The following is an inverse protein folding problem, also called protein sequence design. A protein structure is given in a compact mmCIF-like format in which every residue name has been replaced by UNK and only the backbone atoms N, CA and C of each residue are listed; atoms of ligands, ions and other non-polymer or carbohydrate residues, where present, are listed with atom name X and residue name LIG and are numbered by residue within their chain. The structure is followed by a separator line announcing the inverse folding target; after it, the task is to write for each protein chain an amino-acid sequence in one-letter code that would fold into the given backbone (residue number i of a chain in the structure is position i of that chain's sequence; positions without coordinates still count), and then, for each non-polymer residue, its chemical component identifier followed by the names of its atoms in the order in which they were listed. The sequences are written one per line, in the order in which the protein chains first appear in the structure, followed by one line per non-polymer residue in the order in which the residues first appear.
data_IF_384620039854
#
_entry.id   IF_384620039854
#
_cell.length_a   1.000
_cell.length_b   1.000
_cell.length_c   1.000
_cell.angle_alpha   90.00
_cell.angle_beta   90.00
_cell.angle_gamma   90.00
#
_symmetry.space_group_name_H-M   'P 1'
#
loop_
_entity.id
_entity.type
_entity.pdbx_description
1 polymer ?
#
# COMPACT_ATOMS: atom_id res chain seq x y z
N UNK A 1 -16.07 -31.45 10.94
CA UNK A 1 -14.79 -30.91 10.89
C UNK A 1 -14.48 -29.94 11.46
N UNK A 2 -13.74 -30.17 13.01
CA UNK A 2 -13.74 -28.68 13.22
C UNK A 2 -13.03 -27.73 13.03
N UNK A 3 -12.64 -26.43 13.36
CA UNK A 3 -12.15 -25.31 12.67
C UNK A 3 -11.25 -25.73 12.32
N UNK A 4 -9.78 -26.17 13.61
CA UNK A 4 -8.49 -26.57 13.52
C UNK A 4 -8.38 -27.46 12.55
N UNK A 5 -8.86 -28.76 12.23
CA UNK A 5 -8.56 -29.33 11.00
C UNK A 5 -8.83 -28.68 9.56
N UNK A 6 -9.87 -27.97 9.69
CA UNK A 6 -10.27 -26.98 8.47
C UNK A 6 -9.30 -26.31 7.87
N UNK A 7 -8.66 -25.48 9.18
CA UNK A 7 -7.83 -24.60 8.50
C UNK A 7 -6.39 -25.61 8.01
N UNK A 8 -6.12 -26.45 9.32
CA UNK A 8 -5.35 -27.32 8.37
C UNK A 8 -5.12 -28.06 7.36
N UNK A 9 -6.22 -28.29 6.78
CA UNK A 9 -6.19 -29.14 5.99
C UNK A 9 -6.15 -27.77 4.52
N UNK A 10 -6.81 -26.79 4.50
CA UNK A 10 -6.67 -25.91 3.69
C UNK A 10 -5.04 -25.00 3.45
N UNK A 11 -4.35 -24.76 5.35
CA UNK A 11 -3.14 -24.66 4.83
C UNK A 11 -2.14 -25.84 4.51
N UNK A 12 -2.59 -26.98 4.45
CA UNK A 12 -1.75 -28.35 3.47
C UNK A 12 -2.37 -28.25 2.46
N UNK A 13 -3.15 -28.02 1.53
CA UNK A 13 -3.43 -27.81 0.17
C UNK A 13 -2.83 -26.66 0.10
N UNK A 14 -2.56 -25.29 0.55
CA UNK A 14 -1.99 -24.23 -0.27
C UNK A 14 -0.82 -24.60 -0.13
N UNK A 15 -0.39 -25.25 0.56
CA UNK A 15 1.49 -25.88 0.43
C UNK A 15 1.74 -26.31 -0.35
N UNK A 16 0.96 -27.70 -0.79
CA UNK A 16 0.93 -28.60 -2.03
C UNK A 16 0.68 -27.75 -3.53
N UNK A 17 -0.36 -26.72 -3.35
CA UNK A 17 -0.21 -25.81 -4.89
C UNK A 17 0.72 -25.15 -4.59
N UNK A 18 1.38 -24.14 -3.56
CA UNK A 18 2.74 -23.39 -3.89
C UNK A 18 3.29 -24.62 -4.34
N UNK A 19 3.78 -25.91 -4.30
CA UNK A 19 4.73 -26.68 -4.12
C UNK A 19 4.85 -27.32 -5.51
N UNK A 20 4.01 -27.30 -6.25
CA UNK A 20 3.33 -27.49 -7.46
C UNK A 20 3.97 -26.96 -8.44
N UNK A 21 3.29 -24.99 -7.89
CA UNK A 21 3.27 -24.23 -8.67
C UNK A 21 5.21 -24.00 -9.26
N UNK A 22 6.06 -24.06 -8.05
CA UNK A 22 7.55 -23.72 -8.07
C UNK A 22 7.75 -25.18 -9.07
N UNK A 23 7.68 -26.38 -8.86
CA UNK A 23 8.20 -27.50 -9.46
C UNK A 23 7.46 -27.10 -10.88
N UNK A 24 6.26 -26.79 -11.06
CA UNK A 24 5.85 -26.14 -12.48
C UNK A 24 6.29 -25.17 -13.39
N UNK A 25 6.86 -24.41 -12.46
CA UNK A 25 7.77 -23.05 -13.22
C UNK A 25 9.25 -23.38 -13.41
N UNK A 26 9.95 -24.51 -12.35
CA UNK A 26 11.06 -24.44 -12.76
C UNK A 26 11.11 -25.66 -14.19
N UNK A 27 10.33 -26.63 -14.13
CA UNK A 27 9.84 -27.74 -15.35
C UNK A 27 9.92 -26.21 -16.34
N UNK A 28 9.41 -25.44 -16.51
CA UNK A 28 9.25 -24.66 -17.26
C UNK A 28 10.56 -24.04 -18.14
N UNK A 29 11.07 -23.22 -16.75
CA UNK A 29 12.16 -22.55 -17.32
C UNK A 29 13.68 -23.46 -17.88
N UNK A 30 13.09 -24.81 -17.86
CA UNK A 30 13.98 -25.89 -18.34
C UNK A 30 13.79 -25.60 -20.08
N UNK A 31 12.79 -25.68 -20.67
CA UNK A 31 12.29 -25.93 -22.09
C UNK A 31 13.27 -24.22 -22.54
N UNK A 32 13.75 -24.83 -23.76
CA UNK A 32 13.92 -23.92 -24.62
C UNK A 32 14.20 -22.84 -25.37
N UNK A 33 12.19 -22.70 -25.26
CA UNK A 33 11.58 -21.92 -25.90
C UNK A 33 11.56 -20.90 -24.63
N UNK A 34 11.16 -21.43 -23.40
CA UNK A 34 11.68 -20.12 -22.43
C UNK A 34 12.53 -19.60 -21.99
N UNK A 35 13.86 -20.18 -22.20
CA UNK A 35 15.21 -19.75 -22.06
C UNK A 35 15.26 -18.90 -22.91
N UNK A 36 14.70 -18.80 -24.49
CA UNK A 36 15.10 -18.34 -25.24
C UNK A 36 14.09 -16.74 -25.26
N UNK A 37 13.11 -16.77 -24.43
CA UNK A 37 12.40 -15.69 -23.99
C UNK A 37 13.12 -15.18 -23.05
N UNK A 38 13.43 -15.58 -21.89
CA UNK A 38 13.87 -15.26 -20.71
C UNK A 38 15.13 -14.41 -20.97
N UNK A 39 16.04 -14.76 -22.18
CA UNK A 39 17.08 -14.30 -22.67
C UNK A 39 16.82 -12.72 -23.45
N UNK A 40 15.66 -13.31 -24.11
CA UNK A 40 14.98 -11.89 -25.05
C UNK A 40 14.18 -10.66 -24.00
N UNK A 41 14.02 -11.25 -22.96
CA UNK A 41 13.14 -10.55 -21.77
C UNK A 41 13.68 -10.52 -20.10
N UNK A 42 15.20 -10.10 -19.73
CA UNK A 42 15.84 -10.67 -18.53
C UNK A 42 15.17 -10.60 -17.58
N UNK A 43 13.70 -9.58 -17.66
CA UNK A 43 12.92 -9.63 -16.23
C UNK A 43 13.12 -7.79 -15.75
N UNK A 44 14.11 -6.85 -16.82
CA UNK A 44 13.98 -5.74 -16.42
C UNK A 44 13.90 -4.65 -18.00
N UNK A 45 13.08 -3.72 -18.39
CA UNK A 45 13.10 -2.68 -19.12
C UNK A 45 14.06 -1.72 -18.55
N UNK A 46 14.39 -1.73 -19.94
CA UNK A 46 15.61 -0.15 -19.62
C UNK A 46 14.60 1.46 -19.24
N UNK A 47 15.25 1.72 -18.77
CA UNK A 47 15.20 3.40 -18.38
C UNK A 47 15.05 4.48 -19.44
N UNK A 48 14.42 5.43 -19.63
CA UNK A 48 14.84 6.91 -20.43
C UNK A 48 16.18 7.17 -20.04
N UNK A 49 17.04 7.52 -21.31
CA UNK A 49 18.49 7.78 -21.02
C UNK A 49 18.34 8.84 -19.57
N UNK A 50 17.50 9.91 -19.37
CA UNK A 50 16.92 10.93 -18.46
C UNK A 50 16.45 10.61 -17.16
N UNK A 51 16.17 9.30 -17.39
CA UNK A 51 15.54 8.46 -15.92
C UNK A 51 16.61 8.96 -14.56
N UNK A 52 16.39 9.55 -13.52
CA UNK A 52 16.87 9.69 -12.49
C UNK A 52 17.55 7.83 -11.50
N UNK A 53 19.26 8.41 -11.49
CA UNK A 53 19.59 6.83 -10.61
C UNK A 53 19.80 7.22 -9.35
N UNK A 54 19.06 5.98 -8.41
CA UNK A 54 19.15 5.97 -7.41
C UNK A 54 17.65 6.74 -6.34
N UNK A 55 17.88 6.49 -5.17
CA UNK A 55 16.40 7.09 -4.13
C UNK A 55 16.73 8.23 -3.72
N UNK A 56 16.23 9.13 -3.93
CA UNK A 56 16.53 10.27 -3.08
C UNK A 56 15.89 10.37 -1.75
N UNK A 57 16.36 10.95 -0.82
CA UNK A 57 16.11 11.21 1.10
C UNK A 57 14.65 11.68 0.80
N UNK A 58 13.49 12.14 0.06
CA UNK A 58 12.67 12.76 -0.18
C UNK A 58 11.65 11.21 -0.05
N UNK A 59 12.00 10.70 -0.64
CA UNK A 59 11.18 9.33 -1.38
C UNK A 59 11.57 8.39 -0.18
N UNK A 60 12.62 8.41 0.76
CA UNK A 60 12.47 7.80 1.92
C UNK A 60 11.48 8.05 3.07
N UNK A 61 11.55 9.78 3.12
CA UNK A 61 10.48 10.15 4.35
C UNK A 61 9.29 9.83 3.93
N UNK A 62 9.00 9.95 2.11
CA UNK A 62 7.49 10.03 1.62
C UNK A 62 7.11 8.33 2.54
N UNK A 63 7.83 7.13 2.03
CA UNK A 63 7.63 6.09 1.97
C UNK A 63 7.33 5.73 3.79
N UNK A 64 8.33 6.25 4.56
CA UNK A 64 8.26 5.98 5.61
C UNK A 64 6.37 6.52 6.06
N UNK A 65 6.16 7.85 5.89
CA UNK A 65 4.78 8.80 6.33
C UNK A 65 3.68 7.54 6.00
N UNK A 66 3.77 7.41 4.45
CA UNK A 66 2.78 6.42 4.45
C UNK A 66 2.92 5.13 4.70
N UNK A 67 4.04 4.55 4.89
CA UNK A 67 3.70 3.02 5.50
C UNK A 67 3.07 3.27 7.30
N UNK A 68 3.64 4.18 7.85
CA UNK A 68 2.89 4.53 8.87
C UNK A 68 1.24 5.14 8.75
N UNK A 69 0.60 5.79 7.88
CA UNK A 69 -0.59 6.28 7.50
C UNK A 69 -1.28 5.01 7.41
N UNK A 70 -0.96 4.15 6.24
CA UNK A 70 -1.77 3.13 6.06
C UNK A 70 -1.64 2.01 7.18
N UNK A 71 -0.90 2.06 8.01
CA UNK A 71 -0.71 0.84 9.02
C UNK A 71 -2.07 1.07 9.72
N UNK A 72 -2.18 2.83 9.91
CA UNK A 72 -3.42 2.79 10.99
C UNK A 72 -4.54 2.91 10.41
N UNK A 73 -4.69 3.80 8.95
CA UNK A 73 -6.14 3.01 8.03
C UNK A 73 -6.15 1.83 7.89
N UNK A 74 -5.91 1.05 7.67
CA UNK A 74 -5.91 -0.48 7.24
C UNK A 74 -6.71 -0.59 9.32
N UNK A 75 -6.48 -0.54 10.30
CA UNK A 75 -6.95 -0.52 11.43
C UNK A 75 -8.13 0.03 11.76
N UNK A 76 -7.78 1.28 11.56
CA UNK A 76 -9.12 2.20 11.85
C UNK A 76 -10.33 1.72 10.67
N UNK A 77 -9.78 0.85 9.55
CA UNK A 77 -10.98 0.78 8.39
C UNK A 77 -11.66 -0.30 9.14
N UNK A 78 -11.08 -1.44 9.52
CA UNK A 78 -11.46 -2.31 10.28
C UNK A 78 -12.20 -2.26 11.59
N UNK A 79 -12.02 -1.83 12.34
CA UNK A 79 -12.95 -1.18 12.83
C UNK A 79 -13.86 -0.35 12.64
N UNK A 80 -14.12 0.32 11.95
CA UNK A 80 -15.18 0.93 11.23
C UNK A 80 -16.53 -0.03 11.14
N UNK A 81 -15.51 -1.16 10.69
CA UNK A 81 -16.30 -2.71 9.88
C UNK A 81 -17.51 -3.23 10.86
N UNK A 82 -16.10 -3.47 11.92
CA UNK A 82 -16.52 -4.82 12.58
C UNK A 82 -16.83 -4.24 14.13
N UNK A 83 -16.53 -2.97 14.69
CA UNK A 83 -16.57 -2.75 15.94
C UNK A 83 -18.50 -2.10 15.79
N UNK A 84 -19.11 -2.83 17.03
CA UNK A 84 -20.82 -3.07 17.15
C UNK A 84 -21.48 -1.68 17.66
N UNK A 85 -20.51 -1.40 18.90
CA UNK A 85 -20.83 -0.70 20.17
C UNK A 85 -19.51 0.40 19.93
N UNK A 86 -19.73 1.72 19.61
CA UNK A 86 -18.16 2.60 19.56
C UNK A 86 -18.35 2.90 20.61
N UNK A 87 -16.67 3.24 21.29
CA UNK A 87 -16.29 3.61 22.74
C UNK A 87 -16.80 5.03 22.84
N UNK A 88 -17.04 5.95 21.54
CA UNK A 88 -17.00 7.49 21.71
C UNK A 88 -17.53 7.61 20.78
N UNK A 89 -18.00 8.72 20.68
CA UNK A 89 -18.55 9.03 19.43
C UNK A 89 -17.90 11.06 19.01
N UNK A 90 -18.31 11.18 18.03
CA UNK A 90 -17.60 12.24 17.85
C UNK A 90 -18.56 13.50 16.99
N UNK A 91 -18.84 15.01 17.12
CA UNK A 91 -19.97 15.85 15.97
C UNK A 91 -18.81 16.92 16.05
N UNK A 92 -18.04 17.50 14.70
CA UNK A 92 -17.37 18.44 14.52
C UNK A 92 -17.86 19.69 15.31
N UNK A 93 -16.56 20.41 15.30
CA UNK A 93 -16.91 21.69 15.90
C UNK A 93 -17.16 22.60 14.40
N UNK A 94 -18.33 23.50 14.01
CA UNK A 94 -18.45 23.99 12.67
C UNK A 94 -18.10 25.81 12.89
N UNK A 95 -17.97 26.35 14.29
CA UNK A 95 -17.24 27.73 14.67
C UNK A 95 -15.86 27.75 14.98
N UNK A 96 -14.53 27.08 14.37
CA UNK A 96 -13.43 27.55 14.42
C UNK A 96 -13.26 27.91 12.77
N UNK A 97 -11.65 27.72 12.57
CA UNK A 97 -10.76 28.13 11.91
C UNK A 97 -12.18 27.07 10.53
N UNK A 98 -12.12 25.90 10.38
CA UNK A 98 -12.53 25.38 9.12
C UNK A 98 -13.98 24.75 9.37
N UNK A 99 -14.28 26.02 8.63
CA UNK A 99 -15.94 25.68 8.31
C UNK A 99 -16.27 24.85 6.85
N UNK A 100 -17.41 23.89 7.22
CA UNK A 100 -17.60 23.42 5.97
C UNK A 100 -19.32 23.29 5.55
N UNK A 101 -20.12 23.57 4.69
CA UNK A 101 -21.13 24.15 4.26
C UNK A 101 -22.52 23.31 4.73
N UNK A 102 -22.26 22.09 5.23
CA UNK A 102 -22.89 20.69 5.74
C UNK A 102 -23.30 21.18 7.54
N UNK A 103 -24.23 20.77 7.72
CA UNK A 103 -24.46 20.77 9.54
C UNK A 103 -23.69 19.65 10.21
N UNK A 104 -23.23 19.65 11.14
CA UNK A 104 -22.44 18.58 11.82
C UNK A 104 -23.22 17.42 11.99
N UNK A 105 -22.71 16.13 11.44
CA UNK A 105 -23.10 14.46 11.57
C UNK A 105 -22.11 14.20 13.08
N UNK A 106 -23.28 13.38 13.41
CA UNK A 106 -22.72 12.42 15.13
C UNK A 106 -22.24 11.51 14.09
N UNK A 107 -20.30 11.15 14.41
CA UNK A 107 -20.18 9.94 13.86
C UNK A 107 -19.36 8.94 14.72
N UNK A 108 -19.07 7.78 14.55
CA UNK A 108 -18.27 6.84 15.73
C UNK A 108 -16.79 7.58 15.96
N UNK A 109 -16.32 7.37 16.83
CA UNK A 109 -14.52 8.20 17.23
C UNK A 109 -13.83 7.17 16.04
N UNK A 110 -13.98 5.95 15.55
CA UNK A 110 -13.36 5.27 14.73
C UNK A 110 -13.03 5.62 13.24
N UNK A 111 -14.55 6.11 12.95
CA UNK A 111 -14.92 7.29 11.76
C UNK A 111 -13.96 8.02 11.79
N UNK A 112 -14.26 9.13 12.55
CA UNK A 112 -13.24 10.09 12.88
C UNK A 112 -11.97 10.14 12.51
N UNK A 113 -11.49 9.15 13.20
CA UNK A 113 -10.33 8.48 13.16
C UNK A 113 -9.44 8.16 11.53
N UNK A 114 -10.59 7.48 11.19
CA UNK A 114 -10.01 6.96 9.35
C UNK A 114 -9.76 8.09 8.63
N UNK A 115 -11.50 8.91 8.75
CA UNK A 115 -10.98 9.92 8.22
C UNK A 115 -10.07 11.02 7.90
N UNK A 116 -10.09 10.83 9.81
CA UNK A 116 -8.96 12.34 9.41
C UNK A 116 -7.27 11.69 8.67
N UNK A 117 -6.77 10.46 9.02
CA UNK A 117 -5.94 9.77 8.43
C UNK A 117 -5.98 9.41 6.86
N UNK A 118 -7.27 8.95 6.45
CA UNK A 118 -7.23 9.51 5.06
C UNK A 118 -7.20 11.11 4.45
N UNK A 119 -7.33 11.95 5.00
CA UNK A 119 -7.30 12.93 4.54
C UNK A 119 -5.59 13.65 4.76
N UNK A 120 -5.02 12.72 5.41
CA UNK A 120 -3.61 13.05 5.55
C UNK A 120 -2.41 12.46 4.90
N UNK A 121 -3.41 11.14 4.39
CA UNK A 121 -2.63 10.36 3.56
C UNK A 121 -2.84 10.48 2.24
N UNK A 122 -4.27 11.28 1.99
CA UNK A 122 -4.55 12.23 0.68
C UNK A 122 -3.76 13.17 0.49
N UNK A 123 -3.18 13.98 1.44
CA UNK A 123 -2.34 15.22 1.06
C UNK A 123 -1.08 14.63 0.74
N UNK A 124 -0.56 13.69 1.18
CA UNK A 124 0.91 13.08 1.53
C UNK A 124 0.83 12.48 0.29
N UNK A 125 -0.16 11.72 -0.44
CA UNK A 125 -0.24 11.41 -1.96
C UNK A 125 0.07 12.34 -2.59
N UNK A 126 -0.91 13.84 -2.50
CA UNK A 126 -0.60 14.77 -3.49
C UNK A 126 0.72 14.90 -3.62
N UNK A 127 1.26 15.26 -2.85
CA UNK A 127 2.48 16.12 -2.40
C UNK A 127 3.61 14.95 -2.83
N UNK A 128 3.58 13.56 -2.72
CA UNK A 128 4.17 12.51 -3.39
C UNK A 128 3.99 12.82 -5.21
N UNK A 129 2.91 12.86 -5.34
CA UNK A 129 2.48 12.35 -6.76
C UNK A 129 3.28 13.53 -7.75
N UNK A 130 2.99 15.16 -7.13
CA UNK A 130 3.38 16.54 -7.32
C UNK A 130 5.39 16.32 -7.58
N UNK A 131 6.11 15.81 -6.28
CA UNK A 131 7.32 15.73 -6.20
C UNK A 131 7.90 14.86 -7.03
N UNK A 132 7.57 13.33 -7.67
CA UNK A 132 7.38 12.46 -8.20
C UNK A 132 7.46 13.04 -9.83
N UNK A 133 6.55 13.52 -10.14
CA UNK A 133 7.07 13.99 -11.48
C UNK A 133 7.70 15.24 -11.55
N UNK A 134 7.90 16.23 -11.24
CA UNK A 134 8.81 17.02 -10.86
C UNK A 134 10.19 16.54 -11.22
N UNK A 135 10.50 15.41 -10.02
CA UNK A 135 12.20 15.21 -10.35
C UNK A 135 12.40 13.76 -11.44
N UNK A 136 10.95 14.05 -11.66
CA UNK A 136 11.64 12.53 -13.03
C UNK A 136 11.42 10.96 -12.34
N UNK A 137 11.08 11.08 -11.08
CA UNK A 137 11.43 9.88 -10.44
C UNK A 137 9.79 8.81 -10.64
N UNK A 138 9.06 9.55 -11.07
CA UNK A 138 8.24 8.52 -12.16
C UNK A 138 8.10 7.86 -12.81
N UNK A 139 9.61 7.78 -13.66
CA UNK A 139 9.87 7.24 -14.75
C UNK A 139 10.65 5.62 -14.41
N UNK A 140 10.57 5.65 -12.88
CA UNK A 140 10.62 4.43 -12.36
C UNK A 140 9.71 3.09 -11.89
N UNK A 141 8.66 4.19 -11.60
CA UNK A 141 6.90 3.36 -11.48
C UNK A 141 6.30 3.58 -12.41
N UNK A 142 6.61 3.78 -13.72
CA UNK A 142 5.18 4.08 -14.55
C UNK A 142 6.19 3.61 -15.62
N UNK A 143 5.25 2.39 -16.26
CA UNK A 143 5.50 1.55 -17.90
C UNK A 143 5.99 2.88 -18.89
N UNK A 144 7.38 3.06 -19.36
CA UNK A 144 7.91 3.55 -20.67
C UNK A 144 8.24 2.84 -21.71
N UNK A 145 7.64 1.67 -21.69
CA UNK A 145 8.10 0.99 -22.68
C UNK A 145 7.25 -0.47 -22.40
N UNK A 146 6.70 -1.01 -23.43
CA UNK A 146 5.91 -2.16 -24.00
C UNK A 146 6.36 -3.85 -23.50
N UNK A 147 7.95 -4.22 -23.65
CA UNK A 147 8.59 -4.62 -23.49
C UNK A 147 8.55 -5.59 -21.75
N UNK A 148 8.08 -4.15 -20.48
CA UNK A 148 7.94 -4.68 -19.09
C UNK A 148 6.92 -5.64 -18.82
N UNK A 149 5.83 -5.99 -19.94
CA UNK A 149 4.80 -6.98 -20.01
C UNK A 149 5.32 -8.30 -19.74
N UNK A 150 6.67 -8.65 -20.87
CA UNK A 150 6.85 -9.82 -20.97
C UNK A 150 8.02 -10.04 -19.83
N UNK A 151 8.82 -8.79 -19.54
CA UNK A 151 9.75 -8.94 -18.69
C UNK A 151 8.91 -9.12 -16.94
N UNK A 152 7.69 -9.11 -16.85
CA UNK A 152 7.01 -9.04 -15.66
C UNK A 152 6.72 -10.38 -16.00
N UNK A 153 6.54 -11.19 -16.82
CA UNK A 153 6.42 -12.80 -17.06
C UNK A 153 7.64 -13.26 -16.43
N UNK A 154 8.80 -13.16 -17.03
CA UNK A 154 10.38 -13.39 -16.55
C UNK A 154 10.04 -13.60 -15.29
N UNK A 155 10.57 -12.31 -14.73
CA UNK A 155 10.20 -12.42 -13.17
C UNK A 155 9.50 -12.84 -12.31
N UNK A 156 8.09 -13.14 -12.61
CA UNK A 156 7.24 -14.00 -12.42
C UNK A 156 7.72 -15.31 -11.99
N UNK A 157 8.05 -16.06 -13.66
CA UNK A 157 8.96 -17.34 -13.47
C UNK A 157 9.69 -17.49 -12.54
N UNK A 158 10.80 -16.00 -12.76
CA UNK A 158 12.22 -16.58 -11.89
C UNK A 158 11.79 -16.53 -10.25
N UNK A 159 10.85 -15.80 -9.74
CA UNK A 159 10.21 -15.59 -8.38
C UNK A 159 9.61 -17.32 -7.87
N UNK A 160 8.83 -17.38 -8.80
CA UNK A 160 7.87 -18.81 -8.70
C UNK A 160 9.01 -20.47 -8.97
N UNK A 161 9.77 -20.36 -10.08
CA UNK A 161 11.17 -20.91 -10.32
C UNK A 161 12.06 -20.53 -8.73
N UNK A 162 11.71 -20.32 -7.71
CA UNK A 162 12.90 -20.16 -6.79
C UNK A 162 14.34 -19.52 -7.09
N UNK A 163 14.81 -19.32 -8.55
CA UNK A 163 16.03 -18.76 -8.94
C UNK A 163 15.43 -17.42 -9.40
N UNK A 164 15.57 -16.00 -7.87
CA UNK A 164 15.44 -15.21 -7.69
C UNK A 164 16.45 -14.21 -9.04
N UNK A 165 15.64 -13.28 -9.26
CA UNK A 165 16.39 -12.05 -10.10
C UNK A 165 17.34 -11.39 -9.08
N UNK A 166 18.73 -11.37 -9.93
CA UNK A 166 19.95 -10.35 -9.19
C UNK A 166 18.77 -8.90 -9.74
N UNK A 167 18.11 -8.38 -8.82
CA UNK A 167 17.81 -6.98 -8.81
C UNK A 167 18.38 -5.95 -8.45
N UNK A 168 18.14 -4.79 -9.24
CA UNK A 168 19.36 -3.10 -8.62
C UNK A 168 18.20 -2.42 -8.84
N UNK A 169 17.45 -2.34 -7.67
CA UNK A 169 16.61 -1.36 -7.23
C UNK A 169 16.98 0.07 -6.90
N UNK A 170 18.47 -0.45 -7.43
CA UNK A 170 18.92 1.49 -7.20
C UNK A 170 18.98 1.83 -8.98
N UNK A 171 18.98 1.35 -9.74
CA UNK A 171 18.83 1.78 -10.98
C UNK A 171 17.49 1.75 -11.56
N UNK A 172 17.00 0.40 -11.70
CA UNK A 172 15.85 0.12 -12.05
C UNK A 172 14.93 -0.72 -11.39
N UNK A 173 13.80 -0.90 -11.56
CA UNK A 173 12.65 -2.20 -10.65
C UNK A 173 13.16 -3.19 -11.54
N UNK A 174 12.23 -4.40 -11.60
CA UNK A 174 11.97 -5.69 -12.71
C UNK A 174 10.62 -5.16 -13.04
N UNK A 175 10.31 -5.85 -13.97
CA UNK A 175 8.79 -5.62 -14.52
C UNK A 175 7.76 -6.15 -13.72
N UNK A 176 7.73 -6.92 -12.85
CA UNK A 176 6.77 -7.38 -12.38
C UNK A 176 6.66 -6.29 -10.92
N UNK A 177 7.52 -5.74 -10.58
CA UNK A 177 7.79 -4.97 -9.25
C UNK A 177 7.33 -3.56 -10.08
N UNK A 178 7.92 -2.91 -11.10
CA UNK A 178 7.30 -2.03 -11.75
C UNK A 178 5.97 -2.14 -11.87
N UNK A 179 4.77 -2.56 -12.49
CA UNK A 179 3.90 -2.83 -12.69
C UNK A 179 2.74 -2.77 -11.08
N UNK A 180 2.77 -3.92 -10.62
CA UNK A 180 3.04 -3.37 -9.01
C UNK A 180 3.01 -2.30 -8.63
N UNK A 181 3.70 -1.53 -8.53
CA UNK A 181 4.02 -0.82 -7.65
C UNK A 181 3.13 0.64 -8.86
N UNK A 182 3.57 0.39 -10.11
CA UNK A 182 2.00 1.46 -10.96
C UNK A 182 0.96 1.58 -10.73
N UNK A 183 0.37 -0.35 -10.63
CA UNK A 183 -1.07 -0.75 -9.84
C UNK A 183 -1.45 0.08 -8.63
N UNK A 184 -0.32 -0.23 -7.74
CA UNK A 184 -0.30 0.14 -5.92
C UNK A 184 -1.12 1.73 -6.01
N UNK A 185 0.22 2.43 -6.91
CA UNK A 185 0.34 3.78 -6.69
C UNK A 185 -0.79 4.31 -7.83
N UNK A 186 -1.05 4.00 -9.09
CA UNK A 186 -1.97 4.76 -10.03
C UNK A 186 -2.93 4.32 -10.29
N UNK A 187 -3.37 3.45 -9.41
CA UNK A 187 -4.80 2.48 -9.82
C UNK A 187 -5.68 2.46 -8.12
N UNK A 188 -4.91 1.36 -6.91
CA UNK A 188 -5.30 0.91 -5.88
C UNK A 188 -5.47 1.98 -5.13
N UNK A 189 -4.52 3.05 -4.92
CA UNK A 189 -4.58 4.24 -4.05
C UNK A 189 -5.96 5.26 -4.47
N UNK A 190 -5.96 5.78 -5.99
CA UNK A 190 -7.03 6.37 -6.21
C UNK A 190 -8.06 5.83 -5.90
N UNK A 191 -8.21 4.33 -6.45
CA UNK A 191 -9.91 3.64 -6.01
C UNK A 191 -9.88 3.24 -5.03
N UNK A 192 -9.39 3.74 -3.67
CA UNK A 192 -9.38 3.61 -2.00
C UNK A 192 -9.72 5.04 -1.98
N UNK A 193 -9.33 5.94 -2.75
CA UNK A 193 -9.91 7.74 -2.18
C UNK A 193 -11.07 7.59 -3.03
N UNK A 194 -11.43 6.96 -4.08
CA UNK A 194 -12.97 7.47 -4.81
C UNK A 194 -14.06 7.16 -3.92
N UNK A 195 -13.71 5.17 -3.83
CA UNK A 195 -14.83 4.41 -3.19
C UNK A 195 -14.80 5.11 -1.72
N UNK A 196 -13.61 5.56 -0.59
CA UNK A 196 -13.83 6.15 0.45
C UNK A 196 -14.34 7.48 0.05
N UNK A 197 -14.45 8.41 -0.67
CA UNK A 197 -15.17 9.61 -0.60
C UNK A 197 -16.53 9.35 -0.55
N UNK A 198 -16.63 8.32 -1.88
CA UNK A 198 -18.35 8.45 -1.62
C UNK A 198 -19.07 7.34 -0.50
N UNK A 199 -18.13 6.90 -0.17
CA UNK A 199 -18.56 6.39 1.81
C UNK A 199 -18.81 7.54 3.22
N UNK A 200 -18.17 8.53 2.75
CA UNK A 200 -17.62 9.19 3.34
C UNK A 200 -18.96 10.61 3.44
N UNK A 201 -19.67 11.43 4.85
CA UNK A 201 -20.37 12.49 5.09
C UNK A 201 -19.95 13.75 4.16
N UNK A 202 -19.23 13.48 3.16
CA UNK A 202 -18.71 14.90 2.89
C UNK A 202 -19.29 14.53 1.04
N UNK A 203 -19.45 13.40 0.68
CA UNK A 203 -20.33 13.44 -0.46
C UNK A 203 -21.55 13.98 -0.42
N UNK A 204 -22.06 14.58 -1.89
CA UNK A 204 -23.20 15.17 -2.07
C UNK A 204 -24.40 14.37 -2.29
N UNK A 205 -25.58 14.54 -0.90
CA UNK A 205 -26.59 13.91 -0.74
C UNK A 205 -27.57 13.70 -1.42
N UNK A 206 -27.56 14.99 -2.41
CA UNK A 206 -28.47 15.78 -3.56
C UNK A 206 -28.01 15.32 -4.71
N UNK A 207 -27.51 14.93 -5.11
CA UNK A 207 -26.58 14.69 -6.53
C UNK A 207 -27.41 13.61 -7.17
N UNK A 208 -28.54 13.38 -7.01
CA UNK A 208 -29.63 12.21 -7.64
C UNK A 208 -29.00 11.39 -9.21
N UNK A 209 -28.57 12.48 -10.04
CA UNK A 209 -28.14 11.75 -11.11
C UNK A 209 -25.82 10.82 -10.71
N UNK A 210 -25.61 11.71 -9.68
CA UNK A 210 -24.28 11.05 -9.38
C UNK A 210 -24.06 9.54 -8.56
N UNK A 211 -25.33 9.83 -7.63
CA UNK A 211 -25.75 9.01 -6.86
C UNK A 211 -26.11 7.95 -7.80
N UNK A 212 -26.57 7.71 -8.74
CA UNK A 212 -27.39 6.68 -9.64
C UNK A 212 -25.75 5.94 -10.41
N UNK A 213 -25.21 6.57 -11.10
CA UNK A 213 -24.27 6.58 -11.67
C UNK A 213 -23.38 5.76 -10.61
N UNK A 214 -22.89 6.57 -9.46
CA UNK A 214 -21.92 5.61 -8.55
C UNK A 214 -22.90 5.24 -7.34
N UNK A 215 -23.54 4.19 -7.06
CA UNK A 215 -23.97 3.99 -5.84
C UNK A 215 -23.28 3.64 -4.43
N UNK A 216 -23.58 3.58 -3.45
CA UNK A 216 -22.92 3.41 -2.24
C UNK A 216 -22.93 1.86 -2.26
N UNK A 217 -22.94 1.05 -2.69
CA UNK A 217 -23.36 -0.67 -2.87
C UNK A 217 -22.18 -1.09 -3.58
N UNK A 218 -21.56 -0.52 -4.70
CA UNK A 218 -20.31 -0.38 -5.46
C UNK A 218 -19.38 -0.46 -4.92
N UNK A 219 -19.46 1.21 -4.17
CA UNK A 219 -18.50 1.68 -3.26
C UNK A 219 -17.85 0.70 -2.50
N UNK A 220 -18.85 0.21 -1.47
CA UNK A 220 -18.69 -0.51 -0.45
C UNK A 220 -18.20 -2.07 -0.81
N UNK A 221 -18.67 -2.36 -2.04
CA UNK A 221 -18.18 -3.84 -2.36
C UNK A 221 -16.74 -3.62 -3.34
N UNK A 222 -16.10 -2.46 -3.49
CA UNK A 222 -14.62 -2.12 -4.04
C UNK A 222 -13.80 -1.91 -2.96
N UNK A 223 -14.55 -0.80 -1.79
CA UNK A 223 -13.12 -0.77 -0.91
C UNK A 223 -12.97 -2.08 0.07
N UNK A 224 -13.75 -2.56 0.39
CA UNK A 224 -12.81 -3.45 1.16
C UNK A 224 -11.81 -4.52 0.57
N UNK A 225 -12.29 -5.07 -0.69
CA UNK A 225 -10.94 -5.74 -1.51
C UNK A 225 -9.70 -5.08 -1.85
N UNK A 226 -10.06 -3.88 -1.88
CA UNK A 226 -9.04 -2.88 -2.29
C UNK A 226 -8.25 -2.96 -0.77
N UNK A 227 -8.74 -2.39 0.20
CA UNK A 227 -7.86 -2.55 1.59
C UNK A 227 -7.02 -3.89 1.64
N UNK A 228 -8.19 -5.11 1.14
CA UNK A 228 -7.12 -6.46 1.66
C UNK A 228 -5.89 -6.67 0.43
N UNK A 229 -6.40 -5.89 -1.07
CA UNK A 229 -4.78 -5.36 -1.62
C UNK A 229 -4.08 -4.77 -0.78
N UNK A 230 -4.02 -3.94 -0.53
CA UNK A 230 -3.10 -3.25 -0.03
C UNK A 230 -1.94 -4.20 1.06
N UNK A 231 -3.13 -4.93 2.08
CA UNK A 231 -2.25 -5.61 3.16
C UNK A 231 -1.30 -7.10 2.42
N UNK A 232 -1.79 -7.60 1.23
CA UNK A 232 -1.37 -8.61 0.52
C UNK A 232 -0.07 -7.95 -0.26
N UNK A 233 -0.56 -6.66 -1.06
CA UNK A 233 1.21 -6.18 -1.13
C UNK A 233 1.81 -5.86 -0.05
N UNK A 234 2.07 -5.40 1.02
CA UNK A 234 2.61 -5.08 2.35
C UNK A 234 3.05 -6.30 2.32
N UNK A 235 2.71 -7.41 2.87
CA UNK A 235 3.19 -8.51 3.17
C UNK A 235 4.26 -9.63 2.55
N UNK A 236 3.94 -9.22 0.70
CA UNK A 236 4.47 -9.49 -0.24
C UNK A 236 5.70 -8.63 -0.34
N UNK A 237 5.84 -7.19 -0.49
CA UNK A 237 6.53 -6.37 -0.87
C UNK A 237 7.85 -6.48 0.35
N UNK A 238 7.05 -6.52 1.76
CA UNK A 238 8.09 -6.39 3.42
C UNK A 238 9.12 -8.02 2.81
N UNK A 239 8.20 -9.06 2.73
CA UNK A 239 9.25 -10.12 2.71
C UNK A 239 9.86 -10.42 1.71
N UNK A 240 9.58 -9.81 0.36
CA UNK A 240 10.73 -9.54 -0.57
C UNK A 240 11.53 -8.74 -0.12
N UNK A 241 11.66 -7.76 0.34
CA UNK A 241 12.56 -6.77 0.75
C UNK A 241 13.48 -7.34 1.35
N UNK A 242 13.23 -8.16 2.26
CA UNK A 242 14.49 -9.04 3.53
C UNK A 242 14.31 -9.86 3.39
N UNK A 243 14.21 -10.72 2.05
CA UNK A 243 14.04 -11.98 1.30
C UNK A 243 15.42 -11.97 0.28
N UNK A 244 15.19 -10.72 -0.68
CA UNK A 244 16.11 -9.84 -1.72
C UNK A 244 17.91 -9.08 -1.53
N UNK A 245 17.83 -9.38 -0.10
CA UNK A 245 19.16 -8.85 0.39
C UNK A 245 18.90 -7.39 1.25
N UNK A 246 18.15 -8.02 2.48
CA UNK A 246 17.97 -6.74 3.31
C UNK A 246 18.61 -5.65 3.73
N UNK A 247 19.89 -5.55 3.72
CA UNK A 247 20.88 -4.89 4.76
C UNK A 247 20.51 -3.63 3.56
N UNK A 248 20.59 -4.40 1.94
CA UNK A 248 21.18 -3.31 0.82
C UNK A 248 19.89 -2.54 0.36
N UNK A 249 19.06 -3.30 0.11
CA UNK A 249 17.19 -2.72 0.11
C UNK A 249 16.65 -2.25 1.00
N UNK A 250 17.04 -2.14 2.55
CA UNK A 250 16.77 -1.32 3.48
C UNK A 250 17.88 0.20 3.52
N UNK A 251 18.91 0.07 2.97
CA UNK A 251 19.65 1.35 2.93
C UNK A 251 19.15 2.26 1.91
N UNK A 252 18.82 1.72 0.27
CA UNK A 252 17.88 1.96 -0.34
C UNK A 252 17.17 3.49 0.15
N UNK A 253 16.59 2.94 0.97
CA UNK A 253 15.12 3.39 1.45
C UNK A 253 15.37 4.67 2.65
N UNK A 254 16.19 3.45 3.67
CA UNK A 254 16.60 4.65 4.67
C UNK A 254 17.50 5.34 4.69
N UNK A 255 18.51 5.04 3.77
CA UNK A 255 19.56 6.11 3.85
C UNK A 255 19.95 6.96 2.42
N UNK A 256 19.41 6.67 1.36
CA UNK A 256 19.73 7.30 -0.11
C UNK A 256 20.62 6.44 -0.44
N UNK A 257 21.36 5.51 -0.09
CA UNK A 257 22.41 4.44 -0.50
C UNK A 257 22.43 3.32 -0.92
N UNK A 258 23.49 2.95 -2.04
CA UNK A 258 23.72 1.50 -2.68
C UNK A 258 24.96 0.80 -1.56
N UNK A 259 25.71 1.28 -1.01
CA UNK A 259 26.07 0.72 0.37
C UNK A 259 25.74 -0.46 1.41
N UNK A 260 26.20 -2.18 1.31
CA UNK A 260 25.81 -2.37 2.29
C UNK A 260 26.44 -2.43 3.91
N UNK A 261 25.27 -2.08 4.87
CA UNK A 261 25.98 -1.93 6.12
C UNK A 261 24.70 -1.55 7.16
N UNK A 262 24.70 -1.20 8.02
CA UNK A 262 23.39 -1.47 8.74
C UNK A 262 23.01 -0.52 9.19
N UNK A 263 23.27 0.89 8.80
CA UNK A 263 22.53 2.10 8.86
C UNK A 263 20.91 2.19 8.75
N UNK A 264 20.70 1.82 7.22
CA UNK A 264 18.90 1.71 6.93
C UNK A 264 18.30 0.57 8.01
N UNK A 265 19.21 -0.58 8.18
CA UNK A 265 18.64 -1.75 9.78
C UNK A 265 18.07 -0.95 10.77
N UNK A 266 18.98 -0.03 11.25
CA UNK A 266 18.67 0.92 12.43
C UNK A 266 18.00 1.49 12.20
N UNK A 267 17.66 2.54 11.44
CA UNK A 267 16.02 3.06 11.16
C UNK A 267 15.24 2.50 10.78
N UNK A 268 15.34 1.69 10.35
CA UNK A 268 13.99 0.81 10.35
C UNK A 268 13.37 0.04 11.57
N UNK A 269 14.38 -0.34 12.42
CA UNK A 269 13.82 -0.76 13.30
C UNK A 269 13.26 -0.04 14.38
N UNK A 270 14.08 1.57 14.42
CA UNK A 270 13.16 2.40 14.86
C UNK A 270 12.13 2.78 14.17
N UNK A 271 11.97 2.84 12.98
CA UNK A 271 10.50 3.58 12.66
C UNK A 271 9.52 2.29 12.71
N UNK A 272 9.72 0.47 13.22
CA UNK A 272 9.03 0.21 13.67
C UNK A 272 8.53 0.40 15.01
N UNK A 273 9.27 0.84 15.74
CA UNK A 273 9.07 0.93 16.98
C UNK A 273 7.81 2.30 17.14
N UNK A 274 8.36 3.33 16.31
CA UNK A 274 7.32 4.42 16.18
C UNK A 274 5.54 4.01 15.72
N UNK A 275 6.06 3.32 14.78
CA UNK A 275 4.75 2.71 14.43
C UNK A 275 3.85 2.06 15.44
N UNK A 276 5.01 0.96 16.15
CA UNK A 276 3.62 0.86 17.42
C UNK A 276 3.69 1.09 18.58
N UNK A 277 4.38 2.07 18.53
CA UNK A 277 4.06 3.41 19.86
C UNK A 277 2.31 4.08 19.21
N UNK A 278 2.24 4.46 18.19
CA UNK A 278 1.06 5.31 17.46
C UNK A 278 0.24 3.66 16.92
N UNK A 279 0.34 3.24 17.16
CA UNK A 279 -0.87 1.91 16.94
C UNK A 279 -1.26 1.75 18.55
N UNK A 280 -0.67 1.58 19.43
CA UNK A 280 -0.73 1.71 20.82
C UNK A 280 -1.79 3.00 21.18
N UNK A 281 -0.89 4.03 20.94
CA UNK A 281 -1.53 5.34 20.91
C UNK A 281 -2.87 5.86 19.96
N UNK A 282 -3.31 4.72 19.18
CA UNK A 282 -4.65 4.89 18.49
C UNK A 282 -5.81 4.24 19.43
N UNK A 283 -6.22 4.03 20.63
CA UNK A 283 -6.84 3.85 21.37
C UNK A 283 -7.71 4.95 21.79
N UNK A 284 -8.88 4.73 22.16
CA UNK A 284 -9.79 5.75 22.35
C UNK A 284 -9.33 6.70 23.59
N UNK A 285 -9.03 5.80 24.36
CA UNK A 285 -8.21 7.01 26.05
C UNK A 285 -7.31 7.89 25.20
N UNK A 286 -6.82 7.88 24.29
CA UNK A 286 -5.86 8.43 24.23
C UNK A 286 -6.22 9.73 22.77
N UNK A 287 -6.88 8.53 21.48
CA UNK A 287 -7.47 9.34 20.86
C UNK A 287 -8.70 10.61 21.06
N UNK A 288 -9.75 10.75 22.44
CA UNK A 288 -10.32 11.51 22.36
C UNK A 288 -10.29 13.08 23.14
N UNK A 289 -8.92 12.88 23.63
CA UNK A 289 -8.52 14.53 23.92
C UNK A 289 -8.31 14.93 22.45
N UNK A 290 -7.46 14.17 21.53
CA UNK A 290 -7.21 14.58 20.44
C UNK A 290 -8.19 15.44 19.57
N UNK A 291 -9.35 14.31 19.51
CA UNK A 291 -10.66 14.55 18.49
C UNK A 291 -11.16 15.29 19.51
N UNK A 292 -11.05 15.96 20.05
CA UNK A 292 -11.69 17.15 21.57
C UNK A 292 -11.13 18.52 20.56
N UNK A 293 -10.12 18.67 20.11
CA UNK A 293 -9.39 19.55 19.88
C UNK A 293 -10.30 20.58 18.00
N UNK A 294 -10.88 18.84 17.57
CA UNK A 294 -11.50 19.27 16.40
C UNK A 294 -13.56 19.52 16.57
N UNK A 295 -13.98 18.76 17.45
CA UNK A 295 -15.28 18.62 17.97
C UNK A 295 -15.52 18.03 18.98
N UNK A 296 -16.78 17.86 19.66
CA UNK A 296 -17.25 17.89 20.74
C UNK A 296 -17.38 15.89 20.70
N UNK A 297 -16.55 15.46 22.14
CA UNK A 297 -16.72 14.02 21.93
C UNK A 297 -17.74 13.90 23.04
N UNK A 298 -18.33 12.27 22.82
CA UNK A 298 -19.36 12.04 23.53
C UNK A 298 -19.05 10.76 23.66
N UNK A 299 -19.80 10.41 24.87
CA UNK A 299 -19.91 8.89 25.47
C UNK A 299 -21.15 7.99 24.29
#
# INVERSE_FOLDING_TARGET
MGLWTKIGVSGASLIILLAIAVLAARWLTGLDGVKGFMESYPGHSELPASAPVGLPAWLGWQHFINMFLILLIIRSGWQVRTTKRPAAHWIRNNKGAIKTKNAPTKISLDLWFHLTLDALWVLNGAIFIVVLFFTGQWMRIVPTSWDVFPNAISAGLQYLSLDWPTDNGWVNYNGLQLLTYFITVFIAAPLAIATGLRMSGAWPKNATTLNKIYPITAARALHFPVMLYFVAFIIIHVTLVLATGALRNLNHMYTSSDVVNWWGFGIFAGSLVVMAAAWFLAQPLFLRPVASLMGKVTK
#
